data_IF_841863175968
#
_entry.id   IF_841863175968
#
_cell.length_a   1.000
_cell.length_b   1.000
_cell.length_c   1.000
_cell.angle_alpha   90.00
_cell.angle_beta   90.00
_cell.angle_gamma   90.00
#
_symmetry.space_group_name_H-M   'P 1'
#
loop_
_entity.id
_entity.type
_entity.pdbx_description
1 polymer ?
#
# COMPACT_ATOMS: atom_id res chain seq x y z
N UNK A 1 1.89 -7.01 -5.94
CA UNK A 1 1.33 -5.33 -5.41
C UNK A 1 -0.05 -5.26 -5.55
N UNK A 2 -0.63 -5.29 -6.41
CA UNK A 2 -2.26 -5.39 -6.92
C UNK A 2 -2.81 -6.09 -5.78
N UNK A 3 -2.61 -7.26 -5.23
CA UNK A 3 -3.50 -7.87 -4.57
C UNK A 3 -3.54 -7.12 -2.87
N UNK A 4 -2.92 -6.61 -2.85
CA UNK A 4 -2.14 -6.17 -1.48
C UNK A 4 -2.76 -4.70 -1.73
N UNK A 5 -3.16 -4.19 -2.40
CA UNK A 5 -3.60 -2.55 -2.80
C UNK A 5 -4.86 -2.83 -3.11
N UNK A 6 -5.46 -3.73 -3.25
CA UNK A 6 -6.51 -4.20 -3.52
C UNK A 6 -7.88 -4.19 -1.99
N UNK A 7 -6.63 -5.59 -1.12
CA UNK A 7 -6.83 -5.53 0.40
C UNK A 7 -7.06 -4.42 1.14
N UNK A 8 -6.03 -3.71 0.83
CA UNK A 8 -6.01 -2.44 1.32
C UNK A 8 -6.79 -1.35 1.34
N UNK A 9 -7.66 -1.11 0.33
CA UNK A 9 -7.99 -0.34 -0.59
C UNK A 9 -9.91 -0.76 0.35
N UNK A 10 -9.77 -2.42 -0.10
CA UNK A 10 -11.36 -3.06 0.72
C UNK A 10 -12.06 -2.47 2.27
N UNK A 11 -11.11 -3.12 2.55
CA UNK A 11 -10.77 -2.87 4.45
C UNK A 11 -10.44 -1.47 4.87
N UNK A 12 -10.18 -0.29 3.92
CA UNK A 12 -9.39 0.42 4.86
C UNK A 12 -8.65 0.42 5.59
N UNK A 13 -7.67 -0.39 5.41
CA UNK A 13 -6.72 -0.46 6.47
C UNK A 13 -5.21 -1.87 6.09
N UNK A 14 -4.34 -1.44 6.57
CA UNK A 14 -3.44 -2.36 5.87
C UNK A 14 -2.11 -2.88 7.20
N UNK A 15 -2.04 -3.96 7.09
CA UNK A 15 -1.08 -4.31 8.03
C UNK A 15 0.35 -3.29 8.14
N UNK A 16 0.47 -3.27 9.46
CA UNK A 16 2.10 -2.43 9.63
C UNK A 16 3.09 -3.56 8.77
N UNK A 17 2.95 -4.73 8.28
CA UNK A 17 4.17 -5.63 8.47
C UNK A 17 4.23 -5.42 6.62
N UNK A 18 3.03 -5.40 5.98
CA UNK A 18 2.23 -5.15 4.86
C UNK A 18 2.78 -3.82 4.44
N UNK A 19 2.45 -2.70 4.81
CA UNK A 19 2.66 -1.45 4.69
C UNK A 19 4.63 -1.72 4.11
N UNK A 20 5.39 -1.76 5.47
CA UNK A 20 6.54 -2.32 5.69
C UNK A 20 7.33 -3.01 4.24
N UNK A 21 6.94 -3.59 4.22
CA UNK A 21 6.99 -4.44 2.65
C UNK A 21 6.97 -3.64 1.56
N UNK A 22 5.54 -3.11 1.47
CA UNK A 22 5.80 -2.58 -0.42
C UNK A 22 7.00 -0.97 -0.17
N UNK A 23 7.14 -0.58 0.94
CA UNK A 23 8.10 0.05 1.11
C UNK A 23 9.63 -0.48 0.38
N UNK A 24 9.91 -1.30 1.09
CA UNK A 24 11.21 -1.74 0.97
C UNK A 24 11.02 -2.71 -0.56
N UNK A 25 10.00 -2.79 -1.37
CA UNK A 25 9.81 -3.25 -2.76
C UNK A 25 11.03 -2.45 -3.71
N UNK A 26 11.81 -2.83 -4.69
CA UNK A 26 12.47 -2.78 -5.50
C UNK A 26 11.87 -3.01 -7.05
N UNK A 27 12.88 -2.52 -8.12
CA UNK A 27 11.83 -2.90 -9.75
C UNK A 27 11.05 -3.35 -9.58
N UNK A 28 10.08 -2.20 -9.67
CA UNK A 28 8.72 -1.74 -9.66
C UNK A 28 8.15 -1.81 -11.09
N UNK A 29 7.34 -2.23 -11.64
CA UNK A 29 7.31 -1.71 -13.04
C UNK A 29 6.49 -0.28 -12.83
N UNK A 30 6.20 0.42 -14.04
CA UNK A 30 5.27 1.35 -14.29
C UNK A 30 3.92 1.33 -13.34
N UNK A 31 3.24 0.15 -13.64
CA UNK A 31 1.85 -0.06 -12.83
C UNK A 31 2.06 -0.08 -11.22
N UNK A 32 3.10 -0.90 -11.31
CA UNK A 32 3.27 -1.18 -9.00
C UNK A 32 3.95 0.17 -8.89
N UNK A 33 4.64 0.50 -9.39
CA UNK A 33 5.14 1.97 -9.16
C UNK A 33 4.04 2.65 -8.69
N UNK A 34 2.79 2.75 -9.69
CA UNK A 34 1.57 3.95 -8.94
C UNK A 34 0.82 3.60 -8.29
N UNK A 35 0.81 2.01 -8.11
CA UNK A 35 0.04 1.18 -7.01
C UNK A 35 0.36 1.25 -5.51
N UNK A 36 2.19 1.44 -5.59
CA UNK A 36 2.68 1.95 -4.59
C UNK A 36 2.54 3.40 -3.72
N UNK A 37 2.64 3.91 -5.05
CA UNK A 37 2.73 5.38 -4.51
C UNK A 37 0.77 6.02 -4.22
N UNK A 38 0.06 5.44 -5.12
CA UNK A 38 -1.48 5.96 -4.46
C UNK A 38 -1.80 5.06 -3.27
N UNK A 39 -0.97 3.86 -3.08
CA UNK A 39 -1.18 3.28 -1.31
C UNK A 39 -0.66 3.66 -0.46
N UNK A 40 0.74 4.76 -0.53
CA UNK A 40 1.83 6.15 0.39
C UNK A 40 0.42 7.14 0.47
N UNK A 41 0.19 7.44 -0.38
CA UNK A 41 -0.73 8.52 -0.17
C UNK A 41 -1.77 8.81 0.63
N UNK A 42 -2.48 7.58 0.33
CA UNK A 42 -4.14 7.30 1.21
C UNK A 42 -3.53 6.49 2.21
N UNK A 43 -2.48 6.39 2.83
CA UNK A 43 -2.05 5.99 4.05
C UNK A 43 -1.39 7.36 5.07
N UNK A 44 -1.06 7.99 4.01
CA UNK A 44 -0.45 9.47 4.57
C UNK A 44 -1.93 10.74 4.75
N UNK A 45 -2.88 10.20 3.79
CA UNK A 45 -4.14 10.92 4.70
C UNK A 45 -5.25 10.38 4.88
N UNK A 46 -4.60 9.24 5.85
CA UNK A 46 -5.42 8.82 6.91
C UNK A 46 -6.65 8.19 5.83
N UNK A 47 -6.97 7.93 4.90
CA UNK A 47 -7.77 7.28 3.96
C UNK A 47 -7.70 5.50 4.44
N UNK A 48 -6.35 4.97 4.38
CA UNK A 48 -5.98 3.87 4.76
C UNK A 48 -5.52 3.63 5.76
N UNK A 49 -5.62 3.08 7.15
CA UNK A 49 -5.05 2.99 8.46
C UNK A 49 -4.30 2.17 8.55
N UNK A 50 -2.96 1.92 9.23
CA UNK A 50 -2.07 1.20 9.11
C UNK A 50 -2.95 0.30 10.80
N UNK A 51 -2.75 -0.78 10.58
CA UNK A 51 -3.12 -1.81 11.40
C UNK A 51 -1.87 -2.47 12.17
N UNK A 52 -1.67 -2.87 13.36
CA UNK A 52 -0.48 -3.54 14.02
C UNK A 52 -1.20 -4.74 14.50
#
# INVERSE_FOLDING_TARGET
>A
MVELYLNAKLHSSISVDAYRSVLMLQDLDDQDLKLRTDLLRQVDKGSIRLIG
#
